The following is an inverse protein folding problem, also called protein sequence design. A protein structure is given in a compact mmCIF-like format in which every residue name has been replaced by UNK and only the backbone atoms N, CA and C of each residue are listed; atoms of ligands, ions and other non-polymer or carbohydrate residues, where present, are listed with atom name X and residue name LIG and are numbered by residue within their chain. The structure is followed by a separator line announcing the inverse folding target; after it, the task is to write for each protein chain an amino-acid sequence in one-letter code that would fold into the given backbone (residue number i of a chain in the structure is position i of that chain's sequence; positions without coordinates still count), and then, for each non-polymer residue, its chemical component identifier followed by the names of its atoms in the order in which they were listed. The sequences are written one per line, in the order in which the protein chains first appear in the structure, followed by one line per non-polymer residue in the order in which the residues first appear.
data_IF_738704883051
#
_entry.id   IF_738704883051
#
_cell.length_a   1.000
_cell.length_b   1.000
_cell.length_c   1.000
_cell.angle_alpha   90.00
_cell.angle_beta   90.00
_cell.angle_gamma   90.00
#
_symmetry.space_group_name_H-M   'P 1'
#
loop_
_entity.id
_entity.type
_entity.pdbx_description
1 polymer ?
#
# COMPACT_ATOMS: atom_id res chain seq x y z
N UNK A 1 21.27 -3.86 9.25
CA UNK A 1 19.95 -4.49 9.56
C UNK A 1 19.65 -4.94 7.61
N UNK A 2 18.16 -5.84 7.53
CA UNK A 2 18.47 -6.62 6.38
C UNK A 2 17.50 -5.47 5.86
N UNK A 3 18.09 -4.47 4.48
CA UNK A 3 17.35 -4.05 3.43
C UNK A 3 16.58 -5.03 2.89
N UNK A 4 15.27 -5.24 3.23
CA UNK A 4 13.94 -5.87 2.73
C UNK A 4 13.72 -4.74 1.62
N UNK A 5 13.83 -5.37 0.37
CA UNK A 5 13.35 -4.25 -1.04
C UNK A 5 11.61 -3.61 -0.31
N UNK A 6 11.54 -2.74 -0.79
CA UNK A 6 10.13 -2.27 -0.51
C UNK A 6 9.23 -3.04 -0.86
N UNK A 7 8.19 -3.49 -0.29
CA UNK A 7 6.97 -4.19 -1.15
C UNK A 7 6.36 -3.54 -2.51
N UNK A 8 6.41 -4.08 -3.25
CA UNK A 8 6.15 -3.23 -5.17
C UNK A 8 4.80 -4.08 -5.44
N UNK A 9 3.57 -3.01 -5.83
CA UNK A 9 2.65 -3.36 -6.11
C UNK A 9 2.83 -4.41 -7.26
N UNK A 10 2.36 -5.21 -7.83
CA UNK A 10 1.98 -6.30 -8.51
C UNK A 10 1.31 -6.07 -9.74
N UNK A 11 0.32 -5.59 -9.47
CA UNK A 11 -0.84 -5.26 -9.92
C UNK A 11 -1.93 -4.08 -10.24
N UNK A 12 -2.78 -3.61 -10.46
CA UNK A 12 -3.65 -2.48 -10.55
C UNK A 12 -2.68 -1.08 -11.14
N UNK A 13 -3.27 0.01 -10.76
CA UNK A 13 -2.94 1.44 -11.53
C UNK A 13 -1.18 1.91 -11.13
N UNK A 14 -1.07 1.44 -10.06
CA UNK A 14 0.91 1.95 -9.72
C UNK A 14 1.42 0.31 -9.38
N UNK A 15 1.37 -0.71 -10.91
CA UNK A 15 1.81 -1.75 -10.54
C UNK A 15 2.98 -1.16 -10.75
N UNK A 16 4.34 -1.75 -10.12
CA UNK A 16 5.52 -1.85 -10.39
C UNK A 16 6.49 -0.58 -9.16
N UNK A 17 5.33 0.17 -8.39
CA UNK A 17 5.09 1.36 -7.48
C UNK A 17 5.85 0.62 -6.16
N UNK A 18 6.56 1.32 -4.87
CA UNK A 18 6.61 0.72 -3.66
C UNK A 18 4.97 0.87 -2.85
N UNK A 19 5.10 0.63 -2.07
CA UNK A 19 3.73 1.08 -1.44
C UNK A 19 3.41 1.75 -0.57
N UNK A 20 5.06 2.03 -0.01
CA UNK A 20 5.21 3.76 0.62
C UNK A 20 4.98 5.04 -0.05
N UNK A 21 4.57 4.94 -1.86
CA UNK A 21 4.64 6.16 -2.38
C UNK A 21 3.50 5.65 -2.85
N UNK A 22 2.66 5.06 -2.31
CA UNK A 22 1.19 5.14 -2.99
C UNK A 22 0.25 5.60 -2.08
N UNK A 23 -0.22 6.33 -2.49
CA UNK A 23 -1.24 7.68 -2.00
C UNK A 23 -2.07 6.86 -0.73
N UNK A 24 -2.89 7.45 0.32
CA UNK A 24 -3.12 6.77 1.40
C UNK A 24 -4.62 6.24 0.99
N UNK A 25 -5.27 6.76 0.11
CA UNK A 25 -6.54 6.49 -0.71
C UNK A 25 -6.44 4.97 -1.31
N UNK A 26 -5.40 4.60 -1.72
CA UNK A 26 -5.45 3.70 -2.69
C UNK A 26 -4.97 2.73 -1.42
N UNK A 27 -4.25 2.98 -0.90
CA UNK A 27 -3.74 1.77 0.35
C UNK A 27 -4.85 1.12 1.12
N UNK A 28 -5.76 2.43 1.62
CA UNK A 28 -7.11 1.86 1.98
C UNK A 28 -7.80 0.97 1.36
N UNK A 29 -7.80 1.10 -0.31
CA UNK A 29 -8.70 0.26 -1.01
C UNK A 29 -8.48 -0.55 -1.44
N UNK A 30 -6.82 -1.20 -1.23
CA UNK A 30 -6.06 -2.00 -1.25
C UNK A 30 -6.31 -3.34 0.04
N UNK A 31 -6.29 -2.48 1.15
CA UNK A 31 -6.32 -3.21 2.26
C UNK A 31 -8.45 -3.56 2.26
N UNK A 32 -8.96 -3.33 1.55
CA UNK A 32 -10.59 -3.58 1.58
C UNK A 32 -10.85 -4.27 0.72
N UNK A 33 -9.85 -3.95 -0.57
CA UNK A 33 -10.76 -4.99 -1.61
C UNK A 33 -9.69 -5.91 -2.01
N UNK A 34 -8.53 -6.42 -1.79
CA UNK A 34 -7.58 -7.11 -2.36
C UNK A 34 -7.85 -8.61 -1.82
N UNK A 35 -7.76 -9.12 -2.30
CA UNK A 35 -8.16 -11.08 -2.05
C UNK A 35 -6.46 -11.17 -1.37
N UNK A 36 -6.52 -11.56 -0.26
CA UNK A 36 -5.53 -11.69 0.44
C UNK A 36 -4.94 -13.22 0.44
N UNK A 37 -6.04 -14.19 -0.02
CA UNK A 37 -5.88 -15.61 -0.43
C UNK A 37 -5.24 -15.98 -1.56
N UNK A 38 -5.36 -14.85 -2.73
CA UNK A 38 -4.31 -15.07 -3.98
C UNK A 38 -2.49 -14.73 -3.74
N UNK A 39 -1.97 -15.80 -3.97
CA UNK A 39 -0.39 -15.31 -4.49
C UNK A 39 0.17 -14.57 -3.28
N UNK A 40 0.57 -13.54 -3.82
CA UNK A 40 1.22 -12.22 -2.57
C UNK A 40 0.06 -11.24 -1.89
N UNK A 41 -1.35 -11.09 -1.88
CA UNK A 41 -2.04 -10.34 -1.91
C UNK A 41 -2.50 -10.25 -0.14
N UNK A 42 -2.00 -11.46 0.62
CA UNK A 42 -1.77 -11.40 2.18
C UNK A 42 -0.76 -10.12 2.25
N UNK A 43 0.56 -10.42 1.76
CA UNK A 43 1.68 -9.55 1.89
C UNK A 43 1.18 -7.89 1.49
N UNK A 44 0.75 -7.76 0.41
CA UNK A 44 0.75 -6.54 0.06
C UNK A 44 -0.85 -5.97 1.17
N UNK A 45 -1.63 -6.64 1.69
CA UNK A 45 -2.63 -6.03 2.78
C UNK A 45 -1.96 -5.81 4.00
N UNK A 46 -1.54 -6.74 3.99
CA UNK A 46 -0.88 -6.03 5.53
C UNK A 46 0.12 -5.01 5.38
N UNK A 47 0.96 -5.27 3.91
CA UNK A 47 2.18 -3.80 4.18
C UNK A 47 1.27 -2.36 3.64
N UNK A 48 0.19 -2.41 2.61
CA UNK A 48 -0.77 -1.68 2.60
C UNK A 48 -1.62 -0.85 4.01
N UNK A 49 -1.84 -2.30 4.84
CA UNK A 49 -2.80 -1.55 6.12
C UNK A 49 -1.80 -0.72 7.20
N UNK A 50 -0.67 -1.29 7.52
CA UNK A 50 0.68 -0.90 7.96
C UNK A 50 1.12 0.20 7.70
N UNK A 51 1.59 0.66 6.18
CA UNK A 51 1.53 1.74 5.98
C UNK A 51 0.47 2.96 6.00
N UNK A 52 -0.54 2.25 6.05
CA UNK A 52 -2.26 3.48 6.35
C UNK A 52 -2.16 3.79 7.63
N UNK A 53 -1.80 2.84 8.31
CA UNK A 53 -2.05 3.40 9.72
C UNK A 53 -0.97 4.07 10.49
N UNK A 54 0.44 3.66 10.25
CA UNK A 54 1.52 4.59 10.71
C UNK A 54 1.54 6.03 9.87
N UNK A 55 0.45 6.31 8.97
CA UNK A 55 0.09 7.61 8.23
C UNK A 55 -0.73 8.45 9.02
N UNK A 56 -1.80 7.38 9.91
CA UNK A 56 -2.99 7.79 10.48
C UNK A 56 -2.15 8.27 11.47
N UNK A 57 -0.96 7.70 12.28
CA UNK A 57 -0.45 8.37 13.87
C UNK A 57 0.58 9.22 13.44
N UNK A 58 1.00 9.36 12.01
CA UNK A 58 1.87 10.57 11.66
C UNK A 58 1.40 11.65 10.98
N UNK A 59 0.34 11.53 11.04
CA UNK A 59 -0.56 12.72 9.72
C UNK A 59 0.33 12.94 8.37
N UNK A 60 0.72 11.69 8.05
CA UNK A 60 1.98 11.93 7.05
C UNK A 60 0.61 11.65 5.67
N UNK A 61 -0.72 11.31 5.69
CA UNK A 61 -1.37 11.30 4.90
C UNK A 61 -1.23 12.13 3.47
N UNK A 62 -1.04 11.47 2.36
CA UNK A 62 -1.73 12.03 0.93
C UNK A 62 -1.93 11.55 -0.41
N UNK A 63 -2.93 11.88 -0.81
CA UNK A 63 -4.05 11.50 -1.80
C UNK A 63 -3.76 11.79 -3.04
N UNK A 64 -4.08 11.01 -4.15
CA UNK A 64 -3.84 11.50 -5.42
C UNK A 64 -4.48 13.04 -5.68
N UNK A 65 -3.90 14.08 -5.63
CA UNK A 65 -4.66 15.21 -6.72
C UNK A 65 -5.17 14.79 -7.64
N UNK A 66 -6.71 14.99 -7.27
CA UNK A 66 -7.55 14.55 -8.82
C UNK A 66 -7.40 15.88 -9.38
N UNK A 67 -6.99 15.91 -11.10
CA UNK A 67 -6.81 16.80 -11.86
C UNK A 67 -8.11 17.51 -12.17
#
# INVERSE_FOLDING_TARGET
MGGGDPMKMPYGKFKGQDIDKLPSGYLKWVAENFDESRGQGKAICKEADEEYQFREKTGTHFYEEMP
#
